data_IF_020531582518
#
_entry.id   IF_020531582518
#
_cell.length_a   1.000
_cell.length_b   1.000
_cell.length_c   1.000
_cell.angle_alpha   90.00
_cell.angle_beta   90.00
_cell.angle_gamma   90.00
#
_symmetry.space_group_name_H-M   'P 1'
#
loop_
_entity.id
_entity.type
_entity.pdbx_description
1 polymer ?
#
# COMPACT_ATOMS: atom_id res chain seq x y z
N UNK A 1 -9.30 -0.38 7.73
CA UNK A 1 -7.77 -0.50 8.75
C UNK A 1 -8.16 0.64 9.59
N UNK A 2 -9.26 1.31 9.68
CA UNK A 2 -9.55 1.99 11.30
C UNK A 2 -9.63 0.71 12.47
N UNK A 3 -10.55 -0.74 12.14
CA UNK A 3 -10.74 -1.29 12.93
C UNK A 3 -9.64 -2.53 13.73
N UNK A 4 -8.73 -2.70 12.86
CA UNK A 4 -7.26 -3.01 12.63
C UNK A 4 -6.77 -2.90 13.63
N UNK A 5 -5.96 -1.22 13.91
CA UNK A 5 -5.31 -0.74 14.56
C UNK A 5 -5.96 -0.45 15.68
N UNK A 6 -7.19 0.02 15.85
CA UNK A 6 -8.41 -0.17 17.17
C UNK A 6 -7.75 -1.69 17.75
N UNK A 7 -7.60 -2.52 17.17
CA UNK A 7 -7.63 -3.72 17.67
C UNK A 7 -5.98 -4.06 18.39
N UNK A 8 -4.94 -3.30 17.98
CA UNK A 8 -3.88 -3.30 18.58
C UNK A 8 -4.00 -2.60 19.65
N UNK A 9 -4.82 -1.26 19.92
CA UNK A 9 -4.59 -0.34 21.32
C UNK A 9 -5.77 -1.28 22.21
N UNK A 10 -6.69 -1.73 21.57
CA UNK A 10 -6.95 -2.60 22.51
C UNK A 10 -6.57 -4.02 23.05
N UNK A 11 -6.39 -4.47 22.49
CA UNK A 11 -4.62 -5.19 23.11
C UNK A 11 -3.82 -4.64 24.09
N UNK A 12 -3.46 -3.53 23.58
CA UNK A 12 -2.32 -2.76 24.83
C UNK A 12 -3.22 -2.70 25.77
N UNK A 13 -4.50 -1.55 25.65
CA UNK A 13 -4.94 -1.23 27.24
C UNK A 13 -5.54 -2.99 27.81
N UNK A 14 -5.69 -3.81 27.00
CA UNK A 14 -6.23 -5.20 28.19
C UNK A 14 -5.28 -5.93 28.63
N UNK A 15 -3.72 -5.88 28.06
CA UNK A 15 -2.53 -6.91 28.58
C UNK A 15 -2.39 -6.35 29.71
N UNK A 16 -2.47 -6.53 31.26
CA UNK A 16 -1.78 -6.35 32.20
C UNK A 16 -0.91 -7.26 32.70
N UNK A 17 0.24 -6.70 32.59
CA UNK A 17 0.90 -6.36 33.65
C UNK A 17 1.97 -4.59 33.53
N UNK A 18 1.50 -3.94 32.84
CA UNK A 18 2.29 -2.72 32.43
C UNK A 18 2.56 -1.93 33.64
N UNK A 19 3.36 -1.11 33.57
CA UNK A 19 3.38 0.21 34.58
C UNK A 19 2.83 1.09 33.47
N UNK A 20 1.82 1.97 34.31
CA UNK A 20 1.03 2.94 33.26
C UNK A 20 1.94 4.13 32.31
N UNK A 21 3.22 4.25 32.71
CA UNK A 21 4.13 4.94 31.68
C UNK A 21 4.79 4.43 30.58
N UNK A 22 4.64 3.06 30.86
CA UNK A 22 5.47 2.25 29.72
C UNK A 22 4.09 1.66 28.38
N UNK A 23 2.47 1.79 29.57
CA UNK A 23 1.80 1.83 28.02
C UNK A 23 1.57 3.20 27.45
N UNK A 24 1.10 4.45 28.24
CA UNK A 24 1.62 5.23 27.76
C UNK A 24 2.73 5.55 26.30
N UNK A 25 4.19 5.24 26.60
CA UNK A 25 5.12 5.57 25.80
C UNK A 25 4.58 4.30 24.65
N UNK A 26 4.07 3.30 24.62
CA UNK A 26 3.73 2.40 23.46
C UNK A 26 2.72 3.04 22.63
N UNK A 27 1.93 3.75 23.30
CA UNK A 27 0.43 4.86 22.75
C UNK A 27 0.87 5.33 21.78
N UNK A 28 2.22 6.32 22.21
CA UNK A 28 2.66 7.44 21.36
C UNK A 28 3.76 6.80 20.30
N UNK A 29 4.57 5.72 20.64
CA UNK A 29 4.85 5.17 19.48
C UNK A 29 4.08 4.74 18.65
N UNK A 30 2.95 4.28 18.84
CA UNK A 30 2.01 3.50 17.61
C UNK A 30 1.33 4.70 16.87
N UNK A 31 1.22 6.02 18.10
CA UNK A 31 0.69 6.88 17.15
C UNK A 31 1.57 7.25 16.15
N UNK A 32 2.70 7.96 16.60
CA UNK A 32 3.94 8.29 15.98
C UNK A 32 3.97 7.90 14.64
N UNK A 33 4.00 6.24 14.39
CA UNK A 33 3.91 5.32 13.56
C UNK A 33 3.31 5.39 12.98
N UNK A 34 1.51 5.34 13.47
CA UNK A 34 0.69 5.53 12.49
C UNK A 34 0.70 7.22 11.43
N UNK A 35 1.12 7.74 12.13
CA UNK A 35 1.24 9.50 11.19
C UNK A 35 1.89 9.08 10.30
N UNK A 36 3.23 8.73 10.54
CA UNK A 36 4.14 8.34 9.65
C UNK A 36 3.78 7.55 8.35
N UNK A 37 3.35 6.60 8.57
CA UNK A 37 3.22 5.64 7.85
C UNK A 37 1.62 6.20 6.91
N UNK A 38 1.06 7.16 7.10
CA UNK A 38 -0.32 7.31 6.68
C UNK A 38 0.16 8.85 6.22
N UNK A 39 0.82 9.91 6.57
CA UNK A 39 1.22 10.90 6.21
C UNK A 39 2.49 11.54 5.80
N UNK A 40 3.35 10.91 5.99
CA UNK A 40 5.44 11.26 5.78
C UNK A 40 5.77 10.06 4.89
N UNK A 41 5.51 9.29 5.24
CA UNK A 41 6.34 7.89 4.46
C UNK A 41 6.53 8.34 2.87
N UNK A 42 5.51 8.49 1.91
CA UNK A 42 4.74 9.05 0.59
C UNK A 42 5.99 10.07 0.19
N UNK A 43 5.80 10.81 1.27
CA UNK A 43 6.67 12.53 1.29
C UNK A 43 7.99 12.21 0.82
N UNK A 44 8.70 10.73 1.46
CA UNK A 44 9.99 10.48 1.34
C UNK A 44 10.58 9.53 -0.01
N UNK A 45 9.33 9.29 -0.94
CA UNK A 45 9.53 8.71 -1.95
C UNK A 45 9.66 9.79 -2.99
N UNK A 46 10.98 9.38 -3.97
CA UNK A 46 10.56 10.18 -5.56
C UNK A 46 10.62 9.74 -6.59
N UNK A 47 10.07 10.46 -7.15
CA UNK A 47 10.14 10.18 -8.76
C UNK A 47 9.63 11.61 -9.48
N UNK A 48 10.48 11.53 -10.74
CA UNK A 48 11.01 12.94 -11.74
C UNK A 48 9.57 12.96 -12.24
N UNK A 49 9.05 13.80 -12.69
CA UNK A 49 7.98 14.91 -13.57
C UNK A 49 7.97 13.91 -14.55
N UNK A 50 8.75 13.32 -15.58
CA UNK A 50 8.46 11.98 -16.37
C UNK A 50 7.92 10.84 -16.04
N UNK A 51 7.84 10.55 -14.85
CA UNK A 51 7.23 9.36 -14.22
C UNK A 51 8.28 7.99 -13.74
N UNK A 52 10.00 8.53 -14.30
CA UNK A 52 10.97 8.04 -13.71
C UNK A 52 11.27 8.17 -11.87
N UNK A 53 10.92 6.66 -11.44
CA UNK A 53 11.73 6.93 -10.42
C UNK A 53 13.22 6.66 -9.88
N UNK A 54 13.20 7.65 -9.18
CA UNK A 54 14.91 8.01 -8.83
C UNK A 54 15.36 6.88 -7.56
N UNK A 55 16.87 6.67 -7.19
CA UNK A 55 17.44 6.48 -6.61
C UNK A 55 17.37 7.46 -5.20
N UNK A 56 17.13 6.51 -4.07
CA UNK A 56 17.51 7.10 -2.88
C UNK A 56 18.58 6.22 -2.29
N UNK A 57 19.44 7.19 -1.62
CA UNK A 57 20.67 6.85 -0.75
C UNK A 57 19.75 5.69 0.51
N UNK A 58 18.68 6.07 0.96
CA UNK A 58 18.22 5.08 2.11
C UNK A 58 17.25 4.41 1.48
N UNK A 59 17.54 2.82 1.36
CA UNK A 59 16.85 1.49 1.30
C UNK A 59 15.28 1.80 1.03
N UNK A 60 14.91 2.20 2.31
CA UNK A 60 13.06 1.77 2.43
C UNK A 60 12.83 2.74 1.47
N UNK A 61 12.94 4.28 0.93
CA UNK A 61 12.97 5.36 0.35
C UNK A 61 13.19 5.10 -1.08
N UNK A 62 13.90 3.93 -1.42
CA UNK A 62 14.23 3.90 -2.88
C UNK A 62 13.15 2.92 -3.51
N UNK A 63 12.46 3.91 -4.55
CA UNK A 63 11.39 3.16 -5.49
C UNK A 63 12.26 1.70 -6.64
N UNK A 64 13.17 2.45 -6.89
CA UNK A 64 13.81 0.95 -7.99
C UNK A 64 14.47 0.23 -7.12
N UNK A 65 14.89 0.03 -5.78
CA UNK A 65 15.12 -0.76 -5.16
C UNK A 65 13.89 -1.83 -4.72
N UNK A 66 12.82 -0.80 -4.28
CA UNK A 66 11.05 -1.93 -4.08
C UNK A 66 10.54 -2.69 -5.37
N UNK A 67 11.08 -1.98 -6.37
CA UNK A 67 11.12 -3.14 -8.14
C UNK A 67 11.59 -3.66 -8.58
N UNK A 68 12.81 -4.14 -7.85
CA UNK A 68 13.91 -4.33 -8.14
C UNK A 68 14.77 -4.73 -9.15
N UNK A 69 15.12 -3.22 -9.24
CA UNK A 69 15.35 -2.09 -11.02
C UNK A 69 16.88 -1.51 -10.15
N UNK A 70 17.28 -1.42 -8.81
CA UNK A 70 18.05 -0.56 -8.28
C UNK A 70 19.62 -1.24 -8.18
N UNK A 71 20.55 -0.98 -8.68
CA UNK A 71 21.85 -1.35 -8.49
C UNK A 71 22.98 -0.73 -8.14
N UNK A 72 21.88 0.28 -7.32
CA UNK A 72 23.27 1.26 -6.90
C UNK A 72 23.27 1.41 -5.27
N UNK A 73 23.88 1.18 -4.38
CA UNK A 73 24.71 1.39 -2.94
C UNK A 73 23.40 2.06 -2.00
N UNK A 74 23.17 1.50 -1.06
CA UNK A 74 22.34 2.44 0.11
C UNK A 74 23.00 2.28 1.29
N UNK A 75 23.80 3.76 1.29
CA UNK A 75 24.27 3.91 2.66
C UNK A 75 23.56 4.31 4.05
N UNK A 76 22.43 4.95 3.60
CA UNK A 76 21.63 5.83 4.63
C UNK A 76 20.44 4.72 4.85
N UNK A 77 19.74 4.78 6.18
CA UNK A 77 18.42 4.13 6.92
C UNK A 77 17.83 5.52 7.63
N UNK A 78 16.31 4.99 7.40
CA UNK A 78 15.71 5.93 8.12
C UNK A 78 15.17 5.58 9.39
N UNK A 79 15.47 6.33 10.88
CA UNK A 79 14.76 5.72 11.62
C UNK A 79 13.20 5.62 11.91
N UNK A 80 12.21 6.50 11.03
CA UNK A 80 10.71 6.49 11.18
C UNK A 80 10.64 4.78 10.45
N UNK A 81 11.40 4.61 9.11
CA UNK A 81 10.89 3.02 9.00
C UNK A 81 11.77 2.19 9.73
N UNK A 82 12.81 2.46 10.29
CA UNK A 82 12.93 0.99 11.71
C UNK A 82 12.33 1.10 12.63
N UNK A 83 11.71 1.97 13.16
CA UNK A 83 10.48 1.74 14.32
C UNK A 83 9.39 1.11 14.24
N UNK A 84 9.10 0.75 12.66
CA UNK A 84 8.26 0.13 12.60
C UNK A 84 8.99 -1.49 13.05
N UNK A 85 10.03 -1.90 12.97
CA UNK A 85 10.27 -3.03 13.43
C UNK A 85 10.50 -3.03 14.84
N UNK A 86 11.27 -1.90 15.28
CA UNK A 86 11.98 -1.48 16.57
C UNK A 86 10.56 -2.18 17.80
N UNK A 87 9.55 -1.12 17.20
CA UNK A 87 7.84 -1.12 17.85
C UNK A 87 7.71 -2.49 17.69
N UNK A 88 7.43 -3.68 16.94
CA UNK A 88 7.01 -4.98 17.03
C UNK A 88 7.83 -5.91 17.89
N UNK A 89 9.25 -5.57 17.86
CA UNK A 89 10.30 -6.10 18.54
C UNK A 89 9.88 -6.04 20.29
N UNK A 90 9.66 -4.90 20.45
CA UNK A 90 9.36 -4.23 21.78
C UNK A 90 7.81 -4.78 22.25
N UNK A 91 6.89 -4.87 21.65
CA UNK A 91 5.83 -5.72 22.16
C UNK A 91 5.92 -7.18 21.65
N UNK A 92 6.65 -8.02 21.21
CA UNK A 92 6.99 -8.98 21.88
C UNK A 92 8.25 -9.40 22.70
N UNK A 93 8.88 -8.58 23.13
CA UNK A 93 9.59 -8.79 24.34
C UNK A 93 8.87 -8.63 25.80
N UNK A 94 7.70 -8.14 25.29
CA UNK A 94 6.92 -8.01 26.80
C UNK A 94 5.32 -8.35 26.63
N UNK A 95 5.20 -9.19 25.54
CA UNK A 95 4.00 -9.87 25.46
C UNK A 95 3.98 -11.40 25.33
N UNK A 96 3.23 -12.00 25.77
CA UNK A 96 2.80 -13.92 25.52
C UNK A 96 3.54 -14.44 24.41
N UNK A 97 4.09 -15.25 24.25
CA UNK A 97 4.48 -16.02 23.00
C UNK A 97 3.59 -16.15 21.58
N UNK A 98 2.10 -16.34 22.67
CA UNK A 98 1.10 -16.84 22.18
C UNK A 98 0.93 -15.44 20.71
N UNK A 99 1.12 -14.41 21.60
CA UNK A 99 0.27 -13.33 20.44
C UNK A 99 1.75 -13.23 19.43
N UNK A 100 2.64 -13.69 19.64
CA UNK A 100 3.61 -13.44 18.50
C UNK A 100 3.60 -13.27 17.22
N UNK A 101 2.87 -14.17 16.75
CA UNK A 101 1.96 -14.99 15.43
C UNK A 101 1.39 -13.70 14.57
N UNK A 102 0.31 -13.10 15.92
CA UNK A 102 -0.36 -11.93 15.25
C UNK A 102 -0.03 -11.09 15.15
N UNK A 103 1.11 -10.44 16.04
CA UNK A 103 2.01 -9.56 15.80
C UNK A 103 3.01 -9.74 14.65
N UNK A 104 3.42 -10.98 14.00
CA UNK A 104 4.21 -11.25 12.75
C UNK A 104 3.17 -10.83 11.65
N UNK A 105 2.35 -11.42 11.56
CA UNK A 105 0.55 -10.67 10.69
C UNK A 105 0.36 -9.50 10.37
N UNK A 106 0.36 -8.73 11.86
CA UNK A 106 -0.24 -7.20 11.75
C UNK A 106 1.79 -6.49 11.06
N UNK A 107 2.65 -6.91 11.48
CA UNK A 107 3.92 -6.27 10.83
C UNK A 107 3.74 -6.24 9.43
N UNK A 108 3.38 -7.49 9.00
CA UNK A 108 3.53 -7.72 7.49
C UNK A 108 2.68 -7.08 6.74
N UNK A 109 1.34 -7.02 7.38
CA UNK A 109 0.26 -6.15 6.77
C UNK A 109 0.53 -4.44 6.92
N UNK A 110 1.15 -3.83 7.80
CA UNK A 110 1.62 -2.36 7.85
C UNK A 110 3.11 -2.45 6.67
N UNK A 111 4.01 -3.31 6.25
CA UNK A 111 4.74 -3.67 5.46
C UNK A 111 4.00 -3.15 3.86
N UNK A 112 3.16 -4.58 3.53
CA UNK A 112 2.29 -4.48 2.60
C UNK A 112 1.81 -3.29 2.36
N UNK A 113 1.15 -2.71 3.57
CA UNK A 113 0.64 -0.99 3.09
C UNK A 113 1.80 -0.12 3.18
N UNK A 114 2.91 0.28 3.28
CA UNK A 114 3.83 0.41 2.69
C UNK A 114 4.06 0.70 1.45
N UNK A 115 4.13 -0.95 0.79
CA UNK A 115 4.49 -0.98 -0.49
C UNK A 115 3.72 -0.61 -1.54
N UNK A 116 2.19 -0.77 -1.15
CA UNK A 116 0.82 -0.26 -1.44
C UNK A 116 1.17 1.19 -1.82
N UNK A 117 1.20 2.35 -1.07
CA UNK A 117 1.73 3.47 -1.08
C UNK A 117 2.94 3.97 -1.71
N UNK A 118 3.58 3.05 -1.86
CA UNK A 118 4.91 3.76 -2.61
C UNK A 118 4.62 3.54 -3.93
N UNK A 119 4.08 2.14 -4.78
CA UNK A 119 3.41 1.67 -5.45
C UNK A 119 2.18 2.71 -6.78
N UNK A 120 1.59 3.43 -5.49
CA UNK A 120 0.54 4.24 -5.33
C UNK A 120 1.04 5.88 -6.17
N UNK A 121 2.47 5.90 -5.03
CA UNK A 121 3.00 7.30 -5.39
C UNK A 121 3.68 7.69 -7.05
N UNK A 122 4.67 6.12 -7.25
CA UNK A 122 4.90 6.12 -8.44
C UNK A 122 3.69 5.97 -9.70
N UNK A 123 2.76 5.19 -9.73
CA UNK A 123 2.02 5.12 -10.21
C UNK A 123 0.94 6.58 -10.72
N UNK A 124 0.91 7.89 -9.58
CA UNK A 124 0.33 9.14 -9.84
C UNK A 124 1.26 9.41 -10.33
N UNK A 125 2.33 9.44 -10.29
CA UNK A 125 3.73 10.33 -11.28
C UNK A 125 3.88 9.62 -12.67
N UNK A 126 3.62 8.59 -13.18
CA UNK A 126 4.02 7.75 -14.33
C UNK A 126 3.02 8.06 -14.97
N UNK A 127 1.74 7.65 -14.57
CA UNK A 127 0.18 8.21 -15.47
C UNK A 127 0.52 8.94 -16.35
N UNK A 128 0.28 10.36 -15.76
CA UNK A 128 0.25 11.50 -16.56
C UNK A 128 1.53 11.98 -17.19
N UNK A 129 3.03 11.28 -16.62
CA UNK A 129 3.97 11.60 -17.51
C UNK A 129 3.79 10.90 -18.68
N UNK A 130 3.66 9.11 -18.71
CA UNK A 130 3.03 8.52 -19.65
C UNK A 130 2.19 8.85 -20.63
N UNK A 131 0.74 9.98 -20.36
CA UNK A 131 0.28 10.13 -21.15
C UNK A 131 0.62 11.43 -22.03
N UNK A 132 1.04 12.39 -21.22
CA UNK A 132 1.82 13.53 -22.11
C UNK A 132 2.48 12.88 -23.41
N UNK A 133 3.51 11.37 -23.29
CA UNK A 133 4.10 11.14 -24.01
C UNK A 133 3.95 10.58 -25.41
N UNK A 134 2.22 10.21 -24.85
CA UNK A 134 1.83 9.23 -26.06
C UNK A 134 1.52 10.02 -27.04
N UNK A 135 1.40 9.20 -28.56
CA UNK A 135 1.97 9.52 -29.73
C UNK A 135 0.37 9.35 -30.34
N UNK A 136 0.24 9.71 -31.65
CA UNK A 136 -1.20 10.06 -32.52
C UNK A 136 -1.66 8.60 -32.74
N UNK A 137 -0.78 7.35 -32.84
CA UNK A 137 -1.15 6.19 -33.34
C UNK A 137 -0.58 5.05 -31.95
N UNK A 138 -0.51 5.80 -30.48
CA UNK A 138 -0.33 4.88 -29.21
C UNK A 138 -1.46 5.20 -29.07
N UNK A 139 -1.77 3.74 -28.01
CA UNK A 139 -2.64 3.93 -26.65
C UNK A 139 -1.91 3.15 -26.05
N UNK A 140 -2.87 3.77 -25.11
CA UNK A 140 -2.32 3.02 -23.42
C UNK A 140 -3.38 2.04 -22.61
N UNK A 141 -3.13 1.14 -22.47
CA UNK A 141 -4.21 0.37 -21.97
C UNK A 141 -3.29 0.11 -20.22
N UNK A 142 -4.55 0.31 -19.22
CA UNK A 142 -4.22 0.28 -18.02
C UNK A 142 -5.30 -1.22 -17.61
N UNK A 143 -5.14 -2.16 -17.43
CA UNK A 143 -6.03 -3.48 -16.99
C UNK A 143 -5.75 -3.18 -15.46
N UNK A 144 -7.23 -3.03 -14.51
CA UNK A 144 -7.38 -3.19 -13.38
C UNK A 144 -7.59 -4.37 -12.91
N UNK A 145 -6.88 -5.14 -11.79
CA UNK A 145 -7.31 -6.28 -11.47
C UNK A 145 -8.88 -6.74 -11.13
N UNK A 146 -9.03 -8.22 -11.30
CA UNK A 146 -10.05 -8.43 -10.42
C UNK A 146 -10.88 -8.27 -9.53
N UNK A 147 -11.68 -7.26 -9.78
CA UNK A 147 -12.46 -6.85 -8.76
C UNK A 147 -13.82 -8.14 -8.50
N UNK A 148 -14.07 -8.53 -7.69
CA UNK A 148 -14.72 -9.19 -6.90
C UNK A 148 -16.41 -8.58 -6.18
N UNK A 149 -16.97 -9.02 -6.79
CA UNK A 149 -18.58 -8.06 -6.67
C UNK A 149 -19.17 -9.00 -6.28
N UNK A 150 -19.72 -8.53 -5.22
CA UNK A 150 -21.35 -9.03 -4.36
C UNK A 150 -22.69 -8.40 -4.53
N UNK A 151 -22.99 -8.70 -5.14
CA UNK A 151 -24.72 -8.23 -5.78
C UNK A 151 -25.32 -8.04 -4.46
N UNK A 152 -25.35 -8.28 -3.12
CA UNK A 152 -26.28 -8.57 -2.26
C UNK A 152 -26.68 -6.66 -1.10
N UNK A 153 -25.36 -6.28 -1.74
CA UNK A 153 -25.58 -4.57 -1.41
C UNK A 153 -25.09 -3.64 -2.49
N UNK A 154 -25.71 -2.36 -2.33
CA UNK A 154 -25.73 -1.27 -3.41
C UNK A 154 -24.55 -0.93 -3.48
N UNK A 155 -23.28 -0.97 -2.20
CA UNK A 155 -22.51 -0.57 -1.75
C UNK A 155 -21.53 -1.51 -0.98
N UNK A 156 -20.56 -1.74 -0.67
CA UNK A 156 -19.09 -2.24 -0.24
C UNK A 156 -18.76 -2.05 0.69
N UNK A 157 -18.15 -1.98 1.67
CA UNK A 157 -17.03 -1.20 2.36
C UNK A 157 -16.03 -2.11 1.88
N UNK A 158 -14.64 -1.59 2.17
CA UNK A 158 -13.66 -2.20 1.92
C UNK A 158 -13.19 -3.56 2.78
N UNK A 159 -13.80 -3.58 3.92
CA UNK A 159 -13.42 -5.17 4.61
C UNK A 159 -14.03 -6.06 3.85
N UNK A 160 -14.96 -5.81 3.36
CA UNK A 160 -16.28 -7.22 1.92
C UNK A 160 -15.13 -7.47 1.06
N UNK A 161 -13.99 -6.35 0.31
CA UNK A 161 -13.75 -6.91 -0.81
C UNK A 161 -12.90 -8.47 -0.98
N UNK A 162 -12.39 -8.78 0.12
CA UNK A 162 -11.73 -9.88 -0.04
C UNK A 162 -12.11 -11.25 0.64
N UNK A 163 -11.78 -12.23 -0.05
CA UNK A 163 -12.56 -13.87 -0.22
C UNK A 163 -13.71 -14.15 -0.25
N UNK A 164 -14.68 -13.28 -1.54
CA UNK A 164 -15.52 -13.43 -2.34
C UNK A 164 -15.46 -14.85 -2.90
N UNK A 165 -16.69 -15.54 -2.88
CA UNK A 165 -16.45 -16.45 -3.93
C UNK A 165 -17.63 -16.45 -5.38
N UNK A 166 -17.74 -15.34 -5.44
CA UNK A 166 -18.80 -14.53 -6.84
C UNK A 166 -17.86 -14.10 -8.22
N UNK A 167 -18.60 -13.25 -9.04
CA UNK A 167 -18.37 -12.32 -10.40
C UNK A 167 -17.32 -12.44 -10.42
N UNK A 168 -16.26 -11.92 -11.27
CA UNK A 168 -15.37 -11.04 -11.51
C UNK A 168 -15.54 -10.37 -12.31
N UNK A 169 -15.58 -8.84 -12.33
CA UNK A 169 -15.05 -7.72 -13.11
C UNK A 169 -13.74 -7.43 -13.69
N UNK A 170 -12.89 -7.69 -14.65
CA UNK A 170 -12.05 -7.14 -15.20
C UNK A 170 -12.27 -5.29 -15.99
N UNK A 171 -11.60 -4.64 -15.39
CA UNK A 171 -12.14 -3.50 -15.98
C UNK A 171 -10.49 -3.25 -16.91
N UNK A 172 -10.60 -2.59 -18.59
CA UNK A 172 -9.67 -2.24 -19.16
C UNK A 172 -9.93 -1.06 -19.58
N UNK A 173 -9.05 0.12 -18.85
CA UNK A 173 -8.93 1.48 -19.55
C UNK A 173 -7.59 1.79 -20.38
N UNK A 174 -8.52 2.00 -21.87
CA UNK A 174 -8.09 2.30 -23.01
C UNK A 174 -8.18 3.77 -23.25
N UNK A 175 -6.77 4.47 -22.93
CA UNK A 175 -6.60 5.99 -23.51
C UNK A 175 -6.14 6.02 -24.61
N UNK A 176 -6.77 6.99 -25.94
CA UNK A 176 -5.71 7.01 -27.29
C UNK A 176 -6.05 8.36 -27.00
N UNK A 177 -4.72 8.87 -27.88
CA UNK A 177 -4.33 10.72 -28.13
C UNK A 177 -5.69 11.09 -29.40
N UNK A 178 -6.39 12.36 -29.19
CA UNK A 178 -7.76 12.26 -29.95
C UNK A 178 -7.40 13.91 -30.35
N UNK A 179 -7.01 13.96 -31.69
CA UNK A 179 -6.51 15.34 -32.54
C UNK A 179 -7.29 16.65 -31.90
N UNK A 180 -8.48 16.44 -31.65
CA UNK A 180 -9.80 17.03 -31.52
C UNK A 180 -9.99 17.50 -29.71
N UNK A 181 -9.97 16.00 -29.29
CA UNK A 181 -10.06 16.62 -27.73
C UNK A 181 -9.30 16.85 -26.52
N UNK A 182 -8.21 15.65 -27.69
CA UNK A 182 -6.24 15.74 -26.43
C UNK A 182 -6.70 14.68 -26.69
N UNK A 183 -7.69 13.63 -26.06
CA UNK A 183 -7.56 12.43 -24.92
C UNK A 183 -8.89 11.99 -24.98
N UNK A 184 -9.35 10.60 -25.56
CA UNK A 184 -9.84 9.97 -25.72
C UNK A 184 -9.75 8.49 -24.49
N UNK A 185 -11.16 8.43 -23.47
CA UNK A 185 -10.53 7.63 -22.90
C UNK A 185 -12.19 6.40 -22.90
N UNK A 186 -11.83 5.22 -23.05
CA UNK A 186 -12.58 4.01 -23.06
C UNK A 186 -12.68 3.00 -22.48
N UNK A 187 -13.44 2.46 -21.31
CA UNK A 187 -13.70 1.74 -20.34
C UNK A 187 -14.43 0.56 -20.89
N UNK A 188 -13.75 -1.04 -20.88
CA UNK A 188 -14.43 -2.21 -21.28
C UNK A 188 -13.82 -2.97 -19.92
N UNK A 189 -15.74 -3.21 -19.87
CA UNK A 189 -15.92 -3.83 -18.45
C UNK A 189 -15.99 -5.43 -19.10
N UNK A 190 -14.88 -6.75 -18.55
CA UNK A 190 -15.09 -7.95 -18.89
C UNK A 190 -15.49 -8.92 -17.27
N UNK A 191 -16.78 -9.53 -17.29
CA UNK A 191 -17.49 -10.57 -16.41
C UNK A 191 -16.67 -11.95 -16.90
N UNK A 192 -16.04 -12.37 -15.80
CA UNK A 192 -15.71 -13.83 -15.60
C UNK A 192 -16.52 -14.27 -14.78
N UNK A 193 -16.70 -15.41 -14.79
CA UNK A 193 -17.18 -16.58 -14.04
C UNK A 193 -16.35 -17.72 -13.29
N UNK A 194 -14.60 -16.86 -14.01
CA UNK A 194 -13.74 -17.49 -13.02
C UNK A 194 -13.68 -17.13 -11.87
N UNK A 195 -13.37 -18.21 -10.98
CA UNK A 195 -13.04 -17.66 -9.31
C UNK A 195 -11.76 -17.87 -8.61
N UNK A 196 -10.78 -18.45 -9.48
CA UNK A 196 -9.36 -18.06 -9.81
C UNK A 196 -8.71 -16.90 -9.36
N UNK A 197 -8.20 -16.70 -7.99
CA UNK A 197 -7.38 -14.99 -8.45
C UNK A 197 -6.07 -15.55 -9.10
N UNK A 198 -5.55 -14.79 -9.92
CA UNK A 198 -4.35 -15.12 -10.83
C UNK A 198 -3.73 -15.28 -9.61
N UNK A 199 -2.66 -16.10 -9.61
CA UNK A 199 -1.19 -16.65 -8.28
C UNK A 199 -0.41 -15.62 -8.60
#
# INVERSE_FOLDING_TARGET
MHGKLFFLLLVLNNVTPWLREEQNELVTTAQNLCCYLRKDYSKKLNVMKDGIAVHNSCISHCLPHAFGNCQEMHYNSCMDCKNLFIFFRNLKDHLPSNLHRNLDEYQKKLIAFMSHHACKVYLNAQLPATLSQLGSDEALIIVDYKMRINPKKARETKDEWFGKREWTLHSVLLYIKNQNTGLDVNAFDHWSGDTKQDA
#
